data_IF_478545678300
#
_entry.id   IF_478545678300
#
_cell.length_a   1.000
_cell.length_b   1.000
_cell.length_c   1.000
_cell.angle_alpha   90.00
_cell.angle_beta   90.00
_cell.angle_gamma   90.00
#
_symmetry.space_group_name_H-M   'P 1'
#
loop_
_entity.id
_entity.type
_entity.pdbx_description
1 polymer ?
#
# COMPACT_ATOMS: atom_id res chain seq x y z
N UNK A 1 -28.38 2.68 14.30
CA UNK A 1 -28.54 1.79 13.12
C UNK A 1 -26.93 1.77 12.83
N UNK A 2 -26.22 0.61 12.90
CA UNK A 2 -24.57 0.46 12.49
C UNK A 2 -24.78 0.25 10.93
N UNK A 3 -24.03 0.80 10.39
CA UNK A 3 -23.52 0.48 8.90
C UNK A 3 -23.54 -1.43 8.59
N UNK A 4 -23.31 -1.72 10.03
CA UNK A 4 -23.08 -2.97 9.51
C UNK A 4 -24.30 -4.10 9.66
N UNK A 5 -24.93 -3.61 10.25
CA UNK A 5 -26.43 -4.02 10.71
C UNK A 5 -27.65 -3.93 9.24
N UNK A 6 -27.07 -2.54 9.09
CA UNK A 6 -27.90 -2.26 7.65
C UNK A 6 -27.59 -3.09 6.47
N UNK A 7 -26.40 -3.68 6.40
CA UNK A 7 -25.73 -4.62 5.13
C UNK A 7 -26.46 -5.58 5.51
N UNK A 8 -25.94 -5.86 6.52
CA UNK A 8 -26.72 -7.89 7.18
C UNK A 8 -28.02 -7.91 6.87
N UNK A 9 -28.75 -6.99 6.56
CA UNK A 9 -30.17 -6.55 6.84
C UNK A 9 -30.81 -7.14 5.65
N UNK A 10 -30.23 -7.17 4.41
CA UNK A 10 -30.00 -6.53 2.51
C UNK A 10 -29.83 -8.19 2.27
N UNK A 11 -30.00 -9.54 2.45
CA UNK A 11 -29.52 -10.01 1.89
C UNK A 11 -29.85 -10.61 0.68
N UNK A 12 -30.82 -9.33 -0.23
CA UNK A 12 -31.48 -9.90 -1.39
C UNK A 12 -31.88 -8.72 -1.97
N UNK A 13 -31.17 -8.48 -2.82
CA UNK A 13 -31.28 -7.35 -4.08
C UNK A 13 -30.70 -6.42 -4.04
N UNK A 14 -30.15 -6.09 -4.75
CA UNK A 14 -29.30 -4.64 -5.10
C UNK A 14 -29.62 -3.59 -3.96
N UNK A 15 -28.62 -2.83 -3.41
CA UNK A 15 -28.94 -1.23 -2.50
C UNK A 15 -29.74 -0.36 -3.30
N UNK A 16 -30.53 0.08 -2.71
CA UNK A 16 -31.21 1.12 -3.19
C UNK A 16 -29.99 2.32 -3.75
N UNK A 17 -30.33 3.16 -4.82
CA UNK A 17 -29.59 4.38 -5.10
C UNK A 17 -29.10 4.89 -4.14
N UNK A 18 -30.39 5.43 -2.93
CA UNK A 18 -29.78 6.00 -2.13
C UNK A 18 -28.98 5.64 -1.23
N UNK A 19 -28.96 3.98 -0.76
CA UNK A 19 -28.18 3.62 -0.02
C UNK A 19 -26.71 3.54 -0.66
N UNK A 20 -26.57 3.31 -1.78
CA UNK A 20 -25.20 3.31 -2.41
C UNK A 20 -24.70 4.55 -2.04
N UNK A 21 -25.13 5.72 -2.39
CA UNK A 21 -25.15 7.07 -2.07
C UNK A 21 -24.30 7.20 -0.69
N UNK A 22 -25.40 6.94 0.18
CA UNK A 22 -24.42 7.15 1.50
C UNK A 22 -23.58 5.65 2.39
N UNK A 23 -23.16 4.91 1.59
CA UNK A 23 -21.83 4.18 1.48
C UNK A 23 -20.52 4.64 1.00
N UNK A 24 -21.15 5.24 0.21
CA UNK A 24 -20.37 5.94 -1.49
C UNK A 24 -19.52 6.81 -0.09
N UNK A 25 -20.23 7.90 0.25
CA UNK A 25 -20.10 8.78 1.08
C UNK A 25 -18.98 8.16 2.08
N UNK A 26 -19.96 7.42 3.13
CA UNK A 26 -19.19 6.87 4.37
C UNK A 26 -17.81 6.18 4.20
N UNK A 27 -17.97 5.26 2.81
CA UNK A 27 -16.48 4.94 2.74
C UNK A 27 -15.13 6.14 2.68
N UNK A 28 -15.43 6.95 1.68
CA UNK A 28 -15.02 8.26 0.95
C UNK A 28 -14.38 9.03 2.40
N UNK A 29 -15.29 9.38 3.67
CA UNK A 29 -15.26 10.06 4.52
C UNK A 29 -14.17 8.99 5.29
N UNK A 30 -14.14 7.74 5.21
CA UNK A 30 -13.28 7.25 6.24
C UNK A 30 -12.04 6.79 5.63
N UNK A 31 -11.56 6.70 4.74
CA UNK A 31 -10.57 7.00 3.59
C UNK A 31 -10.07 8.12 4.03
N UNK A 32 -10.56 9.24 3.69
CA UNK A 32 -9.63 10.63 4.24
C UNK A 32 -9.49 10.42 5.67
N UNK A 33 -10.14 9.83 6.89
CA UNK A 33 -9.66 9.83 8.02
C UNK A 33 -8.88 9.44 8.00
N UNK A 34 -8.13 8.01 7.47
CA UNK A 34 -7.86 7.25 7.90
C UNK A 34 -5.90 7.93 7.20
N UNK A 35 -6.17 8.51 5.47
CA UNK A 35 -5.42 8.70 5.39
C UNK A 35 -4.59 10.06 6.11
N UNK A 36 -5.26 11.15 6.55
CA UNK A 36 -4.85 12.05 7.52
C UNK A 36 -4.57 11.84 8.75
N UNK A 37 -4.87 10.58 9.68
CA UNK A 37 -4.15 10.24 11.02
C UNK A 37 -3.18 9.39 10.25
N UNK A 38 -2.99 8.64 9.13
CA UNK A 38 -1.37 7.73 8.76
C UNK A 38 -0.23 9.43 8.84
N UNK A 39 -0.82 10.12 7.87
CA UNK A 39 0.16 10.91 7.41
C UNK A 39 0.38 12.24 8.23
N UNK A 40 -0.27 11.98 9.23
CA UNK A 40 0.21 12.87 10.95
C UNK A 40 0.94 12.03 11.57
N UNK A 41 0.40 10.65 11.89
CA UNK A 41 1.10 10.27 12.27
C UNK A 41 3.03 10.16 12.32
N UNK A 42 2.98 9.84 10.95
CA UNK A 42 3.78 9.67 9.93
C UNK A 42 5.09 11.49 10.50
N UNK A 43 4.03 12.64 10.26
CA UNK A 43 5.06 13.47 9.93
C UNK A 43 4.98 13.55 11.32
N UNK A 44 4.86 13.09 12.78
CA UNK A 44 5.31 13.01 14.22
C UNK A 44 6.24 12.32 14.39
N UNK A 45 6.43 10.81 13.71
CA UNK A 45 6.72 9.86 13.95
C UNK A 45 8.46 10.24 13.31
N UNK A 46 9.01 10.53 12.13
CA UNK A 46 9.63 10.64 11.00
C UNK A 46 9.80 8.92 10.64
N UNK A 47 9.18 7.96 10.65
CA UNK A 47 9.35 6.51 10.35
C UNK A 47 10.32 6.04 10.99
N UNK A 48 10.78 6.28 12.20
CA UNK A 48 11.93 6.29 13.09
C UNK A 48 11.74 5.02 13.79
N UNK A 49 10.97 4.45 14.24
CA UNK A 49 9.99 3.60 14.87
C UNK A 49 9.54 2.36 13.82
N UNK A 50 10.06 1.09 13.83
CA UNK A 50 9.90 0.23 13.74
C UNK A 50 8.96 -0.47 14.19
N UNK A 51 8.01 -0.65 12.45
CA UNK A 51 6.77 -1.09 13.25
C UNK A 51 6.12 -1.98 12.04
N UNK A 52 5.65 -3.58 11.96
CA UNK A 52 5.38 -4.37 11.09
C UNK A 52 4.11 -3.99 10.44
N UNK A 53 3.23 -3.58 11.38
CA UNK A 53 1.90 -3.46 11.13
C UNK A 53 2.01 -2.02 9.85
N UNK A 54 2.83 -0.95 10.03
CA UNK A 54 2.98 0.22 9.23
C UNK A 54 3.48 -0.44 7.30
N UNK A 55 3.57 -1.80 7.38
CA UNK A 55 3.16 -1.90 5.67
C UNK A 55 1.92 -2.24 5.27
N UNK A 56 0.96 -2.69 6.13
CA UNK A 56 -0.45 -2.68 5.51
C UNK A 56 -0.99 -1.41 5.02
N UNK A 57 -0.44 -0.48 6.43
CA UNK A 57 -1.24 1.43 6.49
C UNK A 57 -0.65 1.99 5.48
N UNK A 58 0.63 1.68 5.15
CA UNK A 58 0.97 2.28 3.92
C UNK A 58 0.98 2.08 2.95
N UNK A 59 0.90 0.53 1.99
CA UNK A 59 0.55 0.21 0.68
C UNK A 59 -0.66 0.72 0.51
N UNK A 60 -1.56 0.25 1.69
CA UNK A 60 -2.82 0.95 1.05
C UNK A 60 -2.97 2.75 0.46
N UNK A 61 -2.44 3.49 1.07
CA UNK A 61 -2.72 4.78 0.38
C UNK A 61 -1.66 5.29 -0.53
N UNK A 62 -0.66 4.32 -0.27
CA UNK A 62 0.50 4.43 -1.74
C UNK A 62 -0.55 3.84 -3.20
N UNK A 63 -0.92 2.44 -2.93
CA UNK A 63 -1.64 2.07 -4.16
C UNK A 63 -3.07 2.60 -3.95
N UNK A 64 -3.82 3.39 -3.46
CA UNK A 64 -4.97 4.00 -3.70
C UNK A 64 -4.42 5.44 -4.64
N UNK A 65 -3.56 6.20 -4.25
CA UNK A 65 -3.20 7.10 -4.94
C UNK A 65 -2.19 7.14 -6.09
N UNK A 66 -1.63 5.97 -6.58
CA UNK A 66 -1.22 5.39 -7.35
C UNK A 66 -2.01 5.39 -8.57
N UNK A 67 -3.11 4.14 -8.18
CA UNK A 67 -4.60 4.76 -9.00
C UNK A 67 -4.58 5.19 -9.19
N UNK A 68 -5.23 6.62 -8.73
CA UNK A 68 -6.49 8.22 -9.15
C UNK A 68 -5.00 8.79 -9.51
N UNK A 69 -3.12 8.55 -9.68
CA UNK A 69 -2.57 9.37 -10.59
C UNK A 69 -2.82 8.90 -12.18
N UNK A 70 -2.90 7.31 -11.95
CA UNK A 70 -2.98 6.60 -13.52
C UNK A 70 -3.83 6.67 -14.22
N UNK A 71 -5.04 7.04 -12.97
CA UNK A 71 -6.86 7.35 -14.07
C UNK A 71 -7.11 8.89 -14.56
N UNK A 72 -7.47 8.71 -15.87
CA UNK A 72 -7.16 9.97 -16.69
C UNK A 72 -9.00 10.88 -16.03
N UNK A 73 -9.32 10.67 -15.13
CA UNK A 73 -10.38 11.40 -14.68
C UNK A 73 -9.95 12.24 -13.46
N UNK A 74 -8.98 12.38 -13.68
CA UNK A 74 -8.65 13.61 -12.56
C UNK A 74 -8.00 14.70 -13.30
N UNK A 75 -9.56 15.56 -13.01
CA UNK A 75 -9.17 16.71 -13.89
C UNK A 75 -8.99 18.03 -13.23
N UNK A 76 -8.46 17.75 -11.81
CA UNK A 76 -8.10 19.15 -11.03
C UNK A 76 -6.52 19.15 -10.74
N UNK A 77 -5.54 19.95 -10.86
CA UNK A 77 -4.33 20.14 -10.49
C UNK A 77 -3.80 19.64 -9.34
N UNK A 78 -5.22 20.29 -8.51
CA UNK A 78 -4.98 20.38 -7.07
C UNK A 78 -4.86 18.53 -6.75
N UNK A 79 -5.85 17.97 -6.96
CA UNK A 79 -6.52 16.56 -6.48
C UNK A 79 -4.84 15.68 -7.04
N UNK A 80 -4.40 16.17 -8.57
CA UNK A 80 -3.04 15.09 -8.40
C UNK A 80 -1.91 15.87 -7.96
N UNK A 81 -1.55 16.83 -7.66
CA UNK A 81 -1.03 17.33 -5.95
C UNK A 81 -0.67 16.43 -4.79
N UNK A 82 -2.26 16.30 -4.23
CA UNK A 82 -2.36 15.95 -3.25
C UNK A 82 -2.20 14.06 -3.25
N UNK A 83 -2.67 13.57 -4.23
CA UNK A 83 -2.34 12.32 -4.55
C UNK A 83 -0.80 12.10 -4.95
N UNK A 84 0.03 12.77 -5.49
CA UNK A 84 1.04 13.14 -5.49
C UNK A 84 1.73 13.01 -3.97
N UNK A 85 1.26 13.74 -3.07
CA UNK A 85 2.03 14.26 -1.85
C UNK A 85 1.71 13.17 -0.90
N UNK A 86 0.40 12.44 -1.29
CA UNK A 86 0.16 11.38 -0.58
C UNK A 86 1.10 9.75 -0.81
N UNK A 87 1.36 9.98 -2.05
CA UNK A 87 2.21 8.53 -2.94
C UNK A 87 3.76 9.01 -2.27
N UNK A 88 3.90 9.69 -2.34
CA UNK A 88 5.48 10.07 -1.89
C UNK A 88 5.74 9.96 -0.19
N UNK A 89 4.51 10.57 0.23
CA UNK A 89 4.95 10.22 1.99
C UNK A 89 4.52 8.33 2.11
N UNK A 90 3.58 7.55 1.34
CA UNK A 90 3.63 6.68 2.07
C UNK A 90 4.91 5.84 1.55
N UNK A 91 5.20 6.13 0.26
CA UNK A 91 6.59 5.73 -0.78
C UNK A 91 7.41 5.39 0.23
N UNK A 92 7.72 6.99 0.94
CA UNK A 92 9.30 7.28 1.40
C UNK A 92 8.73 5.78 2.90
N UNK A 93 8.03 6.13 3.37
CA UNK A 93 7.32 5.32 4.23
C UNK A 93 7.48 3.85 4.16
N UNK A 94 7.03 3.22 3.27
CA UNK A 94 7.23 2.00 2.93
C UNK A 94 9.24 1.59 2.69
N UNK A 95 10.35 2.67 2.24
CA UNK A 95 11.37 2.83 1.51
C UNK A 95 12.04 2.37 3.17
N UNK A 96 11.86 3.46 3.94
CA UNK A 96 12.23 3.48 5.56
C UNK A 96 11.87 1.96 6.08
N UNK A 97 11.10 1.35 6.48
CA UNK A 97 10.74 0.51 7.34
C UNK A 97 11.24 -0.72 6.12
N UNK A 98 11.24 -0.97 5.20
CA UNK A 98 11.87 -1.53 4.37
C UNK A 98 13.25 -1.80 4.39
N UNK A 99 13.95 -0.68 5.16
CA UNK A 99 15.50 -1.31 5.88
C UNK A 99 15.02 -2.21 6.99
N UNK A 100 14.01 -2.50 7.99
CA UNK A 100 13.69 -3.35 9.10
C UNK A 100 13.06 -4.59 8.49
N UNK A 101 12.66 -4.39 7.73
CA UNK A 101 11.70 -5.79 7.77
C UNK A 101 11.79 -5.78 5.97
N UNK A 102 11.78 -6.90 5.60
CA UNK A 102 11.86 -7.52 3.94
C UNK A 102 10.75 -7.41 3.51
N UNK A 103 9.75 -7.63 3.80
CA UNK A 103 8.31 -7.80 3.34
C UNK A 103 7.87 -6.43 3.12
N UNK A 104 8.42 -5.61 3.84
CA UNK A 104 8.08 -4.32 3.53
C UNK A 104 9.33 -3.59 2.53
N UNK A 105 10.15 -4.00 2.29
CA UNK A 105 11.17 -3.87 1.24
C UNK A 105 10.52 -3.92 -0.02
N UNK A 106 10.01 -5.75 -0.08
CA UNK A 106 9.62 -5.79 -1.37
C UNK A 106 8.21 -5.02 -1.99
N UNK A 107 7.14 -5.02 -0.83
CA UNK A 107 5.96 -3.89 -0.98
C UNK A 107 6.81 -2.51 -1.78
N UNK A 108 7.90 -2.25 -1.17
CA UNK A 108 8.12 -0.98 -1.37
C UNK A 108 8.70 -0.98 -2.75
N UNK A 109 9.11 -1.85 -3.41
CA UNK A 109 10.12 -2.27 -4.91
C UNK A 109 8.87 -2.53 -5.69
N UNK A 110 7.99 -3.07 -5.23
CA UNK A 110 6.44 -3.51 -6.18
C UNK A 110 6.26 -2.13 -6.54
N UNK A 111 5.28 -1.41 -5.34
CA UNK A 111 5.20 0.12 -5.69
C UNK A 111 5.72 0.74 -6.55
N UNK A 112 7.41 0.89 -6.89
CA UNK A 112 7.88 1.53 -7.39
C UNK A 112 8.02 1.09 -8.60
N UNK A 113 8.07 0.09 -8.99
CA UNK A 113 7.94 -0.29 -10.72
C UNK A 113 6.49 -0.08 -11.39
N UNK A 114 5.62 0.09 -10.57
CA UNK A 114 4.01 0.93 -11.33
C UNK A 114 4.25 2.27 -11.29
N UNK A 115 5.24 2.86 -10.65
CA UNK A 115 5.27 4.44 -10.65
C UNK A 115 5.84 5.14 -12.15
N UNK A 116 5.23 6.25 -12.16
CA UNK A 116 5.48 6.88 -13.25
C UNK A 116 7.35 7.33 -13.13
N UNK A 117 7.87 7.37 -14.64
CA UNK A 117 9.08 7.64 -14.39
C UNK A 117 9.37 9.10 -13.48
N UNK A 118 8.79 10.19 -13.92
CA UNK A 118 8.63 11.60 -12.99
C UNK A 118 8.53 11.35 -11.51
N UNK A 119 7.10 10.33 -10.65
CA UNK A 119 7.44 10.36 -9.26
C UNK A 119 8.66 9.10 -8.70
N UNK A 120 8.77 8.34 -9.83
CA UNK A 120 9.94 7.40 -9.31
C UNK A 120 11.44 8.28 -9.34
N UNK A 121 11.43 9.73 -9.89
CA UNK A 121 12.66 10.05 -9.63
C UNK A 121 12.95 10.85 -8.25
N UNK A 122 11.60 11.32 -8.22
CA UNK A 122 11.62 12.17 -7.21
C UNK A 122 11.35 11.50 -5.69
N UNK A 123 11.15 10.17 -5.68
CA UNK A 123 11.04 9.67 -4.57
C UNK A 123 12.04 8.89 -4.36
N UNK A 124 13.04 9.02 -5.52
CA UNK A 124 14.67 8.15 -5.21
C UNK A 124 15.60 9.42 -4.79
N UNK A 125 15.35 10.80 -4.96
CA UNK A 125 15.67 12.27 -4.06
C UNK A 125 15.79 11.90 -2.64
N UNK A 126 14.22 11.02 -2.18
CA UNK A 126 14.56 11.04 -0.39
C UNK A 126 14.66 9.98 -0.02
N UNK A 127 15.20 9.09 -0.49
CA UNK A 127 15.29 7.61 0.01
C UNK A 127 16.86 6.66 -0.52
N UNK A 128 17.27 6.41 0.62
CA UNK A 128 17.92 6.03 0.78
C UNK A 128 17.83 4.31 0.23
N UNK A 129 18.58 4.02 -0.55
CA UNK A 129 18.34 2.49 -1.43
C UNK A 129 19.41 1.49 -0.29
N UNK A 130 18.42 0.36 0.20
CA UNK A 130 18.77 -0.82 0.74
C UNK A 130 20.06 -1.64 -0.21
N UNK A 131 21.41 -1.01 0.79
CA UNK A 131 22.81 -2.19 0.05
C UNK A 131 22.51 -3.49 0.67
N UNK A 132 22.28 -4.75 0.27
CA UNK A 132 22.46 -6.16 0.62
C UNK A 132 23.15 -6.85 0.03
N UNK A 133 23.81 -7.42 0.06
CA UNK A 133 24.45 -8.65 -0.59
C UNK A 133 23.39 -10.03 -1.18
N UNK A 134 23.40 -10.39 -2.23
CA UNK A 134 22.19 -11.47 -3.02
C UNK A 134 22.22 -12.57 -1.63
N UNK A 135 23.60 -12.87 -1.16
CA UNK A 135 23.14 -14.22 -0.15
C UNK A 135 22.32 -13.46 1.10
N UNK A 136 22.79 -12.70 1.78
CA UNK A 136 22.06 -11.93 2.75
C UNK A 136 20.79 -11.77 2.25
N UNK A 137 20.26 -11.37 1.46
CA UNK A 137 18.43 -11.15 0.51
C UNK A 137 17.81 -12.78 0.41
N UNK A 138 18.90 -13.54 0.18
CA UNK A 138 18.24 -15.06 0.31
C UNK A 138 17.95 -15.59 1.52
N UNK A 139 18.86 -15.11 2.30
CA UNK A 139 18.77 -15.76 3.65
C UNK A 139 17.77 -15.05 4.45
N UNK A 140 17.48 -14.15 4.55
CA UNK A 140 16.05 -13.37 5.12
C UNK A 140 14.61 -13.45 4.00
N UNK A 141 14.78 -13.76 3.16
CA UNK A 141 13.59 -14.27 2.31
C UNK A 141 13.72 -15.72 3.03
N UNK A 142 14.40 -16.76 2.91
CA UNK A 142 14.11 -17.43 3.46
C UNK A 142 13.47 -18.04 5.22
N UNK A 143 13.82 -16.51 5.97
CA UNK A 143 13.42 -17.02 7.07
C UNK A 143 12.30 -15.88 7.43
N UNK A 144 11.92 -15.32 6.62
CA UNK A 144 10.50 -14.52 6.66
C UNK A 144 9.04 -15.76 6.27
N UNK A 145 9.92 -16.63 5.25
CA UNK A 145 8.97 -17.41 4.75
C UNK A 145 8.75 -18.47 6.02
N UNK A 146 9.85 -18.71 6.81
CA UNK A 146 9.63 -19.29 7.63
C UNK A 146 8.76 -18.74 9.14
N UNK A 147 8.91 -17.66 9.35
CA UNK A 147 8.66 -17.03 10.55
C UNK A 147 6.80 -16.15 10.01
N UNK A 148 6.55 -16.68 9.05
CA UNK A 148 5.25 -16.42 8.48
C UNK A 148 4.80 -17.41 7.78
N UNK A 149 4.28 -18.36 8.45
CA UNK A 149 3.45 -19.64 7.80
C UNK A 149 2.48 -19.81 7.08
N UNK A 150 2.15 -18.11 7.36
CA UNK A 150 0.99 -17.62 6.34
C UNK A 150 1.85 -17.72 4.89
N UNK A 151 0.85 -18.76 4.40
CA UNK A 151 0.47 -18.41 2.57
C UNK A 151 0.29 -17.47 2.56
N UNK A 152 0.80 -16.11 1.91
CA UNK A 152 0.37 -14.29 1.73
C UNK A 152 -0.29 -15.03 0.39
N UNK A 153 -0.80 -16.10 0.12
CA UNK A 153 -1.91 -16.26 -0.46
C UNK A 153 -2.97 -16.30 -0.39
N UNK A 154 -3.56 -16.02 0.78
CA UNK A 154 -4.87 -15.49 1.23
C UNK A 154 -4.96 -13.96 1.77
N UNK A 155 -4.03 -12.93 1.14
CA UNK A 155 -4.79 -11.54 1.19
C UNK A 155 -5.22 -11.53 -0.05
N UNK A 156 -6.83 -10.89 0.30
CA UNK A 156 -7.86 -10.82 -0.79
C UNK A 156 -7.15 -9.77 -1.88
N UNK A 157 -6.24 -8.92 -1.58
CA UNK A 157 -5.43 -7.85 -2.87
C UNK A 157 -5.11 -8.72 -3.66
N UNK A 158 -5.49 -9.12 -4.55
CA UNK A 158 -4.94 -9.55 -5.94
C UNK A 158 -3.85 -9.05 -6.19
N UNK A 159 -3.75 -7.69 -5.94
CA UNK A 159 -2.43 -7.20 -6.24
C UNK A 159 -0.89 -7.56 -5.56
N UNK A 160 -0.91 -7.87 -4.07
CA UNK A 160 -0.43 -8.63 -3.21
C UNK A 160 0.02 -9.69 -3.52
N UNK A 161 -1.28 -10.76 -4.45
CA UNK A 161 -0.88 -11.98 -4.45
C UNK A 161 -0.53 -12.29 -5.78
N UNK A 162 -0.55 -11.36 -6.29
CA UNK A 162 0.22 -11.76 -8.01
C UNK A 162 1.88 -10.88 -8.30
N UNK A 163 2.04 -10.18 -6.78
CA UNK A 163 3.24 -9.46 -6.75
C UNK A 163 4.47 -11.47 -6.16
N UNK A 164 3.08 -11.89 -4.88
CA UNK A 164 4.23 -13.13 -4.88
C UNK A 164 4.69 -14.20 -5.29
N UNK A 165 3.36 -14.64 -6.48
CA UNK A 165 3.40 -15.27 -7.46
C UNK A 165 4.53 -15.03 -8.50
N UNK A 166 4.53 -13.68 -8.81
CA UNK A 166 5.86 -13.10 -9.95
C UNK A 166 7.03 -13.70 -8.89
N UNK A 167 7.27 -13.42 -7.50
CA UNK A 167 8.44 -13.33 -7.27
C UNK A 167 8.64 -14.96 -6.96
N UNK A 168 7.57 -15.82 -6.84
CA UNK A 168 7.75 -17.25 -6.43
C UNK A 168 8.44 -17.84 -8.08
N UNK A 169 7.97 -17.19 -9.21
CA UNK A 169 8.66 -17.52 -10.60
C UNK A 169 9.76 -17.39 -10.66
N UNK A 170 10.37 -15.91 -10.04
CA UNK A 170 11.64 -15.72 -10.57
C UNK A 170 12.76 -16.63 -9.58
N UNK A 171 12.20 -17.61 -8.50
CA UNK A 171 12.66 -18.58 -8.11
C UNK A 171 13.10 -19.94 -9.03
N UNK A 172 12.83 -20.05 -10.22
CA UNK A 172 12.91 -20.88 -10.61
C UNK A 172 13.95 -21.40 -11.84
N UNK A 173 14.59 -19.97 -12.39
CA UNK A 173 15.36 -19.87 -13.58
C UNK A 173 16.71 -19.72 -13.01
N UNK A 174 17.38 -20.71 -11.52
CA UNK A 174 18.61 -20.78 -11.04
C UNK A 174 18.68 -22.20 -11.62
#
# INVERSE_FOLDING_TARGET
MNLCEFLISHDGNTLTPVANKKVHRALSQSRHSFVSIMLLFYLRQCYDMQDRIMTQYLSIPAYLSLKQLNDRSLVSQEDIEENRGILYLAAKGLSVQGGYYYLTYLVSLALQREMSPDNLTVLQQFTVGRKEDSSTEHIRARHEERQYPIHIVTIKDQRLGSLIKEYSAMRIQI
#
